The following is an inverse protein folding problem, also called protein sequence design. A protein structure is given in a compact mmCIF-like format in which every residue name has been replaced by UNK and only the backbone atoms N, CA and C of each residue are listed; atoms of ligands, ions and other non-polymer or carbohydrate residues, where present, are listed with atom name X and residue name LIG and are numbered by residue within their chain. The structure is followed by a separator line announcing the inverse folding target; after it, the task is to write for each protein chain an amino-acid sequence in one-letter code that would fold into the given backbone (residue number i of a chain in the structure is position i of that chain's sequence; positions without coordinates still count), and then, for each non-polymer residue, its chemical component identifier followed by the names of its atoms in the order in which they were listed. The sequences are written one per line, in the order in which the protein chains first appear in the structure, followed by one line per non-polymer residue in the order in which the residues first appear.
data_IF_638815240862
#
_entry.id   IF_638815240862
#
_cell.length_a   1.000
_cell.length_b   1.000
_cell.length_c   1.000
_cell.angle_alpha   90.00
_cell.angle_beta   90.00
_cell.angle_gamma   90.00
#
_symmetry.space_group_name_H-M   'P 1'
#
loop_
_entity.id
_entity.type
_entity.pdbx_description
1 polymer ?
#
# COMPACT_ATOMS: atom_id res chain seq x y z
N UNK A 1 7.87 26.14 -73.83
CA UNK A 1 8.62 24.34 -73.29
C UNK A 1 9.52 24.59 -72.12
N UNK A 2 10.33 25.68 -71.68
CA UNK A 2 11.22 25.42 -70.47
C UNK A 2 10.04 25.75 -69.26
N UNK A 3 9.14 26.75 -69.33
CA UNK A 3 8.92 27.32 -68.26
C UNK A 3 7.03 26.04 -68.11
N UNK A 4 7.08 25.36 -68.81
CA UNK A 4 6.00 23.63 -68.70
C UNK A 4 6.75 22.74 -68.08
N UNK A 5 8.46 23.03 -67.98
CA UNK A 5 8.90 21.85 -67.44
C UNK A 5 9.28 22.13 -66.15
N UNK A 6 9.37 23.82 -65.89
CA UNK A 6 9.93 23.96 -64.28
C UNK A 6 8.53 24.18 -63.39
N UNK A 7 7.15 24.13 -64.10
CA UNK A 7 6.34 24.01 -63.38
C UNK A 7 5.51 22.17 -63.10
N UNK A 8 6.20 21.54 -63.83
CA UNK A 8 6.03 20.11 -63.60
C UNK A 8 7.37 19.53 -62.56
N UNK A 9 8.53 20.05 -62.68
CA UNK A 9 9.05 19.80 -61.38
C UNK A 9 8.55 20.08 -60.23
N UNK A 10 8.21 21.58 -59.76
CA UNK A 10 7.53 22.25 -58.50
C UNK A 10 6.73 21.44 -58.11
N UNK A 11 5.69 21.10 -58.78
CA UNK A 11 4.42 19.86 -58.80
C UNK A 11 5.04 18.48 -58.15
N UNK A 12 5.84 18.24 -58.87
CA UNK A 12 6.78 16.77 -58.73
C UNK A 12 7.10 16.67 -56.92
N UNK A 13 8.04 18.01 -56.38
CA UNK A 13 8.63 18.17 -55.64
C UNK A 13 7.50 18.43 -54.37
N UNK A 14 6.39 19.37 -54.60
CA UNK A 14 5.17 19.78 -53.69
C UNK A 14 4.62 17.89 -53.48
N UNK A 15 4.41 17.28 -54.42
CA UNK A 15 3.98 15.70 -54.06
C UNK A 15 4.48 15.32 -53.73
N UNK A 16 6.00 15.29 -53.76
CA UNK A 16 6.93 14.30 -52.71
C UNK A 16 6.95 14.97 -51.01
N UNK A 17 7.22 16.43 -50.78
CA UNK A 17 6.80 16.97 -50.02
C UNK A 17 5.83 16.48 -49.05
N UNK A 18 4.60 16.43 -49.59
CA UNK A 18 3.09 15.99 -49.22
C UNK A 18 2.94 14.61 -48.68
N UNK A 19 3.86 13.46 -49.45
CA UNK A 19 4.26 12.23 -49.28
C UNK A 19 4.87 11.97 -48.26
N UNK A 20 5.93 12.64 -48.15
CA UNK A 20 6.98 12.75 -46.48
C UNK A 20 6.17 13.24 -45.88
N UNK A 21 4.97 14.69 -45.62
CA UNK A 21 4.56 14.87 -44.59
C UNK A 21 3.32 13.84 -43.80
N UNK A 22 3.02 12.79 -44.98
CA UNK A 22 2.36 11.95 -44.76
C UNK A 22 2.86 10.72 -43.73
N UNK A 23 3.71 10.65 -44.66
CA UNK A 23 4.76 9.12 -43.94
C UNK A 23 5.49 9.96 -42.29
N UNK A 24 5.39 10.96 -42.20
CA UNK A 24 5.99 11.35 -40.95
C UNK A 24 4.69 12.09 -39.74
N UNK A 25 3.44 11.68 -40.26
CA UNK A 25 2.43 11.65 -39.36
C UNK A 25 1.35 10.26 -39.48
N UNK A 26 1.80 9.40 -40.08
CA UNK A 26 1.73 8.02 -39.88
C UNK A 26 2.78 6.88 -38.90
N UNK A 27 4.12 7.50 -39.08
CA UNK A 27 5.18 7.47 -37.99
C UNK A 27 4.89 7.84 -36.38
N UNK A 28 4.41 9.36 -36.42
CA UNK A 28 3.91 9.81 -34.80
C UNK A 28 3.11 9.17 -34.03
N UNK A 29 2.01 8.39 -35.17
CA UNK A 29 0.74 7.72 -35.05
C UNK A 29 1.42 6.30 -34.22
N UNK A 30 1.97 5.53 -34.89
CA UNK A 30 2.83 4.56 -34.59
C UNK A 30 3.42 4.60 -33.53
N UNK A 31 4.42 5.58 -33.34
CA UNK A 31 4.81 5.76 -31.96
C UNK A 31 4.04 6.18 -31.13
N UNK A 32 2.56 6.86 -31.01
CA UNK A 32 1.81 6.93 -29.67
C UNK A 32 0.67 5.70 -29.46
N UNK A 33 0.66 4.91 -30.49
CA UNK A 33 -0.34 3.97 -30.36
C UNK A 33 0.61 2.72 -29.53
N UNK A 34 2.13 2.71 -29.95
CA UNK A 34 2.48 1.55 -29.23
C UNK A 34 3.30 2.03 -27.77
N UNK A 35 3.30 3.23 -26.99
CA UNK A 35 3.64 3.71 -25.83
C UNK A 35 2.28 3.54 -25.15
N UNK A 36 0.75 3.90 -25.67
CA UNK A 36 -0.27 3.23 -25.20
C UNK A 36 -0.77 2.02 -24.62
N UNK A 37 -0.18 1.11 -25.75
CA UNK A 37 0.27 -0.24 -25.88
C UNK A 37 1.11 -0.87 -24.78
N UNK A 38 2.45 -0.24 -24.26
CA UNK A 38 3.29 -0.62 -23.19
C UNK A 38 2.61 -0.50 -21.72
N UNK A 39 1.99 0.85 -21.78
CA UNK A 39 1.42 1.28 -20.72
C UNK A 39 0.10 0.29 -20.10
N UNK A 40 -0.77 -0.20 -20.98
CA UNK A 40 -1.36 -1.57 -21.01
C UNK A 40 -1.33 -2.70 -20.65
N UNK A 41 0.30 -3.30 -21.09
CA UNK A 41 1.28 -4.31 -20.84
C UNK A 41 1.93 -5.01 -19.70
N UNK A 42 1.91 -4.01 -18.79
CA UNK A 42 2.34 -4.34 -17.61
C UNK A 42 2.14 -3.42 -16.44
N UNK A 43 0.85 -3.77 -15.71
CA UNK A 43 0.90 -3.52 -14.68
C UNK A 43 0.05 -4.41 -13.99
N UNK A 44 0.57 -5.28 -12.76
CA UNK A 44 0.09 -5.75 -11.75
C UNK A 44 -0.57 -4.32 -10.98
N UNK A 45 -2.02 -4.25 -10.33
CA UNK A 45 -2.47 -3.85 -10.01
C UNK A 45 -1.59 -3.18 -8.87
N UNK A 46 -0.82 -4.49 -7.84
CA UNK A 46 -0.04 -4.02 -6.84
C UNK A 46 1.10 -4.96 -6.99
N UNK A 47 2.10 -4.22 -7.17
CA UNK A 47 3.19 -4.96 -7.59
C UNK A 47 4.19 -5.01 -6.17
N UNK A 48 4.53 -6.26 -6.33
CA UNK A 48 5.30 -6.11 -5.21
C UNK A 48 6.93 -7.16 -5.57
N UNK A 49 7.87 -6.55 -5.32
CA UNK A 49 9.05 -6.54 -6.14
C UNK A 49 9.69 -7.72 -5.99
N UNK A 50 9.65 -8.04 -4.41
CA UNK A 50 10.26 -9.41 -4.33
C UNK A 50 8.85 -10.60 -3.56
N UNK A 51 9.61 -12.00 -3.67
CA UNK A 51 9.17 -12.68 -2.81
C UNK A 51 9.59 -13.43 -1.64
N UNK A 52 9.48 -12.86 -0.85
CA UNK A 52 9.71 -12.75 0.82
C UNK A 52 8.42 -13.39 1.75
N UNK A 53 8.47 -14.96 1.41
CA UNK A 53 7.87 -15.91 2.33
C UNK A 53 7.86 -16.23 3.84
N UNK A 54 8.98 -16.14 4.38
CA UNK A 54 9.57 -16.20 5.61
C UNK A 54 10.46 -14.72 5.85
N UNK A 55 10.08 -14.09 7.50
CA UNK A 55 11.21 -13.22 8.09
C UNK A 55 12.49 -13.42 8.20
N UNK A 56 13.09 -14.58 7.78
CA UNK A 56 14.39 -14.86 7.57
C UNK A 56 14.93 -14.80 6.03
N UNK A 57 13.78 -14.82 5.44
CA UNK A 57 14.26 -14.50 4.05
C UNK A 57 14.56 -12.74 3.90
N UNK A 58 14.50 -12.19 4.34
CA UNK A 58 14.01 -10.30 4.40
C UNK A 58 15.36 -9.97 4.09
N UNK A 59 16.10 -9.32 2.93
CA UNK A 59 17.67 -8.92 2.49
C UNK A 59 17.13 -7.17 2.39
N UNK A 60 15.67 -6.95 2.10
CA UNK A 60 15.26 -5.56 1.78
C UNK A 60 15.18 -4.60 2.80
N UNK A 61 15.32 -5.15 4.79
CA UNK A 61 14.98 -4.46 5.80
C UNK A 61 16.06 -3.29 6.20
N UNK A 62 14.95 -2.53 6.03
CA UNK A 62 15.65 -0.90 5.91
C UNK A 62 15.89 -0.23 7.44
N UNK A 63 15.83 -1.11 8.23
CA UNK A 63 15.84 -1.12 9.87
C UNK A 63 14.43 -0.84 10.17
N UNK A 64 13.92 -1.19 11.43
CA UNK A 64 12.95 -0.68 12.60
C UNK A 64 12.37 0.32 12.32
N UNK A 65 11.44 0.84 11.51
CA UNK A 65 10.74 1.91 11.59
C UNK A 65 11.39 3.38 11.01
N UNK A 66 12.13 3.29 9.74
CA UNK A 66 12.00 4.17 9.21
C UNK A 66 10.58 5.41 9.21
N UNK A 67 10.81 6.42 8.47
CA UNK A 67 9.77 7.43 8.28
C UNK A 67 8.81 6.95 8.00
N UNK A 68 8.87 6.86 6.78
CA UNK A 68 7.30 6.33 5.70
C UNK A 68 6.79 5.16 6.74
N UNK A 69 7.27 4.17 7.00
CA UNK A 69 6.46 3.12 7.35
C UNK A 69 6.06 3.72 9.11
N UNK A 70 6.90 4.23 9.75
CA UNK A 70 5.85 5.19 10.89
C UNK A 70 4.56 5.58 10.47
N UNK A 71 4.78 6.44 9.38
CA UNK A 71 3.46 7.36 9.03
C UNK A 71 2.83 6.27 8.83
N UNK A 72 2.82 5.25 8.58
CA UNK A 72 1.69 4.14 7.80
C UNK A 72 1.09 3.80 8.67
N UNK A 73 1.70 3.34 10.28
CA UNK A 73 1.76 2.67 10.91
C UNK A 73 0.38 3.13 11.93
N UNK A 74 1.45 4.97 12.06
CA UNK A 74 0.49 5.85 12.44
C UNK A 74 -0.62 6.65 12.33
N UNK A 75 -0.85 6.71 10.79
CA UNK A 75 -2.43 6.50 10.07
C UNK A 75 -3.22 5.25 10.36
N UNK A 76 -2.51 4.35 9.87
CA UNK A 76 -3.26 3.05 10.10
C UNK A 76 -3.94 2.74 11.42
N UNK A 77 -2.99 3.21 12.39
CA UNK A 77 -3.31 3.50 13.84
C UNK A 77 -4.70 4.22 14.65
N UNK A 78 -4.81 5.36 13.48
CA UNK A 78 -6.03 6.26 14.03
C UNK A 78 -7.28 5.42 13.16
N UNK A 79 -7.08 4.60 12.42
CA UNK A 79 -8.49 4.38 11.68
C UNK A 79 -8.75 2.69 12.24
N UNK A 80 -8.87 1.45 11.48
CA UNK A 80 -9.05 -0.02 11.46
C UNK A 80 -7.68 -0.58 12.30
N UNK A 81 -6.53 0.04 12.05
CA UNK A 81 -5.18 -0.68 12.10
C UNK A 81 -5.39 -0.90 14.10
N UNK A 82 -4.53 -1.81 14.22
CA UNK A 82 -3.79 -2.15 15.80
C UNK A 82 -2.75 -2.55 15.78
N UNK A 83 -1.94 -2.34 16.86
CA UNK A 83 -0.78 -3.64 17.29
C UNK A 83 -1.38 -4.40 17.92
N UNK A 84 -0.71 -5.65 17.62
CA UNK A 84 -1.09 -7.22 18.24
C UNK A 84 0.38 -7.67 19.07
N UNK A 85 0.52 -7.77 20.71
CA UNK A 85 1.59 -8.13 21.06
C UNK A 85 1.29 -9.33 21.34
N UNK A 86 2.86 -10.55 21.11
CA UNK A 86 2.64 -12.01 20.42
C UNK A 86 2.80 -12.22 22.19
N UNK A 87 1.82 -13.87 22.41
CA UNK A 87 1.92 -14.05 23.80
C UNK A 87 3.92 -14.64 24.31
N UNK A 88 3.85 -14.20 25.13
CA UNK A 88 5.67 -15.06 25.59
C UNK A 88 6.27 -13.76 26.07
N UNK A 89 5.48 -12.20 25.61
CA UNK A 89 6.57 -11.33 25.01
C UNK A 89 7.50 -11.28 23.74
N UNK A 90 7.38 -11.89 22.55
CA UNK A 90 7.96 -12.01 21.46
C UNK A 90 8.19 -11.28 20.53
N UNK A 91 7.34 -10.14 21.44
CA UNK A 91 7.60 -8.62 20.19
C UNK A 91 5.77 -8.29 19.79
N UNK A 92 6.15 -7.23 18.98
CA UNK A 92 4.49 -6.32 18.72
C UNK A 92 4.41 -6.81 17.19
N UNK A 93 3.61 -7.26 16.27
CA UNK A 93 3.13 -6.99 14.82
C UNK A 93 2.14 -5.67 14.87
N UNK A 94 2.17 -5.27 13.75
CA UNK A 94 1.06 -4.25 12.79
C UNK A 94 -0.18 -4.92 12.05
N UNK A 95 -1.86 -5.01 12.25
CA UNK A 95 -2.34 -5.34 11.84
C UNK A 95 -3.30 -4.60 10.88
N UNK A 96 -3.29 -4.82 10.15
CA UNK A 96 -4.10 -3.52 8.86
C UNK A 96 -5.27 -4.71 8.31
N UNK A 97 -6.76 -4.22 8.47
CA UNK A 97 -8.06 -4.97 8.64
C UNK A 97 -9.18 -3.94 7.51
N UNK A 98 -9.43 -4.49 6.78
CA UNK A 98 -10.76 -3.34 6.14
C UNK A 98 -11.64 -4.70 5.66
N UNK A 99 -13.23 -4.07 5.65
CA UNK A 99 -14.04 -4.61 4.83
C UNK A 99 -13.69 -4.97 3.35
N UNK A 100 -14.47 -5.96 2.58
CA UNK A 100 -14.44 -6.00 1.13
C UNK A 100 -14.55 -5.26 0.17
N UNK A 101 -15.27 -4.43 1.22
CA UNK A 101 -15.60 -3.02 -0.15
C UNK A 101 -14.44 -2.23 -0.46
N UNK A 102 -13.62 -1.94 0.94
CA UNK A 102 -12.07 -1.61 0.31
C UNK A 102 -11.49 -2.20 0.19
N UNK A 103 -11.70 -3.46 -0.12
CA UNK A 103 -9.84 -4.20 0.16
C UNK A 103 -9.53 -3.98 -1.31
N UNK A 104 -9.51 -2.80 -2.25
CA UNK A 104 -8.35 -2.35 -3.29
C UNK A 104 -7.23 -1.30 -2.59
N UNK A 105 -8.06 -0.95 -1.25
CA UNK A 105 -6.79 0.15 -0.82
C UNK A 105 -5.96 -0.76 0.85
N UNK A 106 -6.57 -1.89 0.70
CA UNK A 106 -5.57 -2.92 1.92
C UNK A 106 -4.60 -3.54 0.78
N UNK A 107 -5.23 -3.77 0.11
CA UNK A 107 -4.17 -4.42 -1.20
C UNK A 107 -2.76 -3.27 -1.68
N UNK A 108 -3.52 -2.21 -1.84
CA UNK A 108 -2.49 -1.37 -2.12
C UNK A 108 -1.48 -0.91 -1.25
N UNK A 109 -2.01 -0.87 0.05
CA UNK A 109 -1.16 -0.80 1.49
C UNK A 109 -0.59 -2.08 2.00
N UNK A 110 -0.53 -3.23 1.60
CA UNK A 110 -0.20 -4.32 1.59
C UNK A 110 0.97 -4.69 0.57
N UNK A 111 1.16 -3.73 -1.02
CA UNK A 111 1.81 -3.71 -1.41
C UNK A 111 3.25 -2.98 -1.47
N UNK A 112 2.83 -1.59 -0.73
CA UNK A 112 3.67 -0.85 0.02
C UNK A 112 4.33 -0.94 1.19
N UNK A 113 4.07 -2.23 1.69
CA UNK A 113 4.61 -2.58 3.15
C UNK A 113 5.10 -3.75 2.98
N UNK A 114 4.84 -4.43 2.22
CA UNK A 114 5.78 -6.05 1.60
C UNK A 114 6.87 -5.44 0.77
N UNK A 115 6.70 -4.13 -0.24
CA UNK A 115 8.17 -3.77 -0.89
C UNK A 115 9.25 -2.93 0.06
N UNK A 116 8.63 -2.42 1.21
CA UNK A 116 9.56 -2.38 2.73
C UNK A 116 10.09 -3.37 3.34
N UNK A 117 10.10 -4.06 2.85
CA UNK A 117 10.17 -5.77 3.85
C UNK A 117 9.53 -6.05 5.02
N UNK A 118 8.48 -5.25 5.21
CA UNK A 118 7.85 -5.56 6.84
C UNK A 118 6.89 -6.60 6.90
N UNK A 119 6.27 -7.35 5.77
CA UNK A 119 5.53 -8.30 5.75
C UNK A 119 5.71 -9.54 4.25
N UNK A 120 4.59 -10.73 4.34
CA UNK A 120 5.08 -11.88 3.68
C UNK A 120 4.72 -10.64 2.60
N UNK A 121 5.01 -11.32 1.33
CA UNK A 121 4.78 -10.84 -0.28
C UNK A 121 3.59 -11.57 -1.10
N UNK A 122 3.01 -12.56 -0.34
CA UNK A 122 1.69 -13.17 -0.70
C UNK A 122 0.95 -12.10 -0.46
N UNK A 123 -0.02 -11.96 -1.19
CA UNK A 123 -1.31 -11.06 -1.26
C UNK A 123 -2.42 -11.78 -0.32
N UNK A 124 -3.00 -10.65 1.02
CA UNK A 124 -3.95 -11.45 1.93
C UNK A 124 -5.23 -12.13 0.91
N UNK A 125 -5.46 -13.14 1.47
CA UNK A 125 -6.72 -13.77 0.89
C UNK A 125 -8.14 -13.05 2.09
N UNK A 126 -9.05 -12.63 1.02
CA UNK A 126 -9.94 -12.54 1.71
C UNK A 126 -10.79 -13.51 1.98
N UNK A 127 -11.41 -13.00 4.10
CA UNK A 127 -12.32 -14.40 4.67
C UNK A 127 -13.44 -13.90 5.31
N UNK A 128 -14.51 -14.60 5.45
CA UNK A 128 -15.77 -14.16 5.48
C UNK A 128 -15.28 -14.78 7.62
N UNK A 129 -16.37 -13.86 7.90
CA UNK A 129 -17.29 -13.45 9.11
C UNK A 129 -18.13 -13.26 9.97
N UNK A 130 -18.76 -14.08 10.01
CA UNK A 130 -20.51 -13.74 10.75
C UNK A 130 -20.84 -12.81 11.70
N UNK A 131 -21.56 -11.31 10.95
CA UNK A 131 -22.04 -10.68 11.90
C UNK A 131 -23.06 -10.71 12.59
N UNK A 132 -23.55 -9.34 12.91
CA UNK A 132 -24.92 -9.09 13.75
C UNK A 132 -25.85 -9.79 12.65
N UNK A 133 -26.98 -10.47 13.09
CA UNK A 133 -28.27 -11.12 12.78
C UNK A 133 -28.04 -11.95 11.68
N UNK A 134 -26.73 -12.93 12.07
CA UNK A 134 -26.53 -13.81 10.81
C UNK A 134 -25.75 -13.48 9.66
N UNK A 135 -25.78 -12.07 8.79
CA UNK A 135 -24.86 -11.57 7.96
C UNK A 135 -23.79 -12.01 7.46
N UNK A 136 -23.59 -12.69 6.83
CA UNK A 136 -21.91 -13.00 6.37
C UNK A 136 -21.43 -11.62 5.86
N UNK A 137 -19.97 -11.20 6.40
CA UNK A 137 -19.67 -10.34 6.09
C UNK A 137 -17.94 -10.68 5.31
N UNK A 138 -17.51 -10.05 4.54
CA UNK A 138 -16.11 -10.52 3.95
C UNK A 138 -15.17 -9.24 4.32
N UNK A 139 -13.91 -9.63 4.88
CA UNK A 139 -12.97 -8.56 5.68
C UNK A 139 -11.68 -9.18 4.79
N UNK A 140 -11.19 -8.31 4.71
CA UNK A 140 -8.92 -8.60 4.42
C UNK A 140 -8.40 -8.18 5.38
N UNK A 141 -7.02 -9.06 6.30
CA UNK A 141 -6.54 -8.80 6.55
C UNK A 141 -5.06 -9.38 6.31
N UNK A 142 -4.16 -8.45 7.01
CA UNK A 142 -2.65 -8.99 7.21
C UNK A 142 -2.10 -8.39 7.93
N UNK A 143 -1.05 -8.87 8.33
CA UNK A 143 -0.04 -8.31 9.68
C UNK A 143 1.57 -7.93 9.04
N UNK A 144 2.05 -6.76 9.90
CA UNK A 144 3.89 -7.44 9.91
C UNK A 144 4.46 -8.70 10.12
N UNK A 145 5.52 -8.59 10.14
CA UNK A 145 6.11 -9.78 10.41
C UNK A 145 6.36 -8.97 12.07
N UNK A 146 6.57 -10.40 13.46
CA UNK A 146 7.02 -9.77 14.73
C UNK A 146 8.17 -8.78 14.94
N UNK A 147 8.13 -7.43 15.71
CA UNK A 147 9.47 -7.56 16.01
C UNK A 147 9.95 -6.64 17.23
N UNK A 148 10.86 -6.82 18.15
CA UNK A 148 10.94 -6.18 19.53
C UNK A 148 10.51 -4.33 19.28
N UNK A 149 11.55 -4.32 18.12
CA UNK A 149 11.35 -2.80 18.17
C UNK A 149 9.43 -2.20 18.03
N UNK A 150 8.44 -3.26 17.88
CA UNK A 150 7.61 -2.86 17.47
C UNK A 150 6.26 -2.49 18.97
N UNK A 151 7.48 -3.22 20.22
CA UNK A 151 6.61 -2.74 21.26
C UNK A 151 6.38 -1.31 21.73
N UNK A 152 7.66 -0.83 21.40
CA UNK A 152 7.09 0.85 21.94
C UNK A 152 5.86 1.69 21.03
N UNK A 153 5.57 1.00 19.79
CA UNK A 153 4.31 1.55 19.18
C UNK A 153 3.21 1.13 20.28
N UNK A 154 3.25 -0.69 20.82
CA UNK A 154 2.26 -0.96 21.75
C UNK A 154 2.47 -0.17 22.42
N UNK A 155 3.52 0.33 23.57
CA UNK A 155 3.58 0.88 24.88
C UNK A 155 2.56 2.45 24.64
N UNK A 156 2.75 3.01 23.66
CA UNK A 156 2.85 4.72 23.08
C UNK A 156 1.45 4.82 23.36
N UNK A 157 0.34 3.68 22.24
CA UNK A 157 -0.76 3.70 21.95
C UNK A 157 -1.65 2.61 22.44
N UNK A 158 -1.48 1.62 23.62
CA UNK A 158 -1.98 1.37 24.77
C UNK A 158 -1.72 1.18 25.88
N UNK A 159 -2.87 1.80 26.59
CA UNK A 159 -2.47 1.76 28.09
C UNK A 159 -2.83 0.82 29.13
N UNK A 160 -2.42 -0.02 29.82
CA UNK A 160 -2.94 -0.95 31.13
C UNK A 160 -4.67 -0.20 31.33
N UNK A 161 -5.23 -0.93 31.25
CA UNK A 161 -6.69 -0.52 32.00
C UNK A 161 -7.12 -1.79 33.27
N UNK A 162 -6.71 -1.22 34.53
CA UNK A 162 -7.22 -1.65 35.59
C UNK A 162 -8.31 -2.77 35.67
N UNK A 163 -8.11 -3.60 35.05
CA UNK A 163 -9.24 -4.41 35.65
C UNK A 163 -9.30 -4.61 37.13
N UNK A 164 -10.14 -4.63 37.66
CA UNK A 164 -10.33 -4.45 39.12
C UNK A 164 -9.12 -5.85 39.80
N UNK A 165 -8.15 -5.50 41.12
CA UNK A 165 -7.41 -6.19 41.81
C UNK A 165 -8.28 -7.57 41.81
N UNK A 166 -7.99 -8.82 41.10
CA UNK A 166 -8.40 -10.29 41.94
C UNK A 166 -7.83 -9.93 43.44
N UNK A 167 -8.98 -10.27 43.89
CA UNK A 167 -8.74 -10.40 45.41
C UNK A 167 -7.45 -12.13 45.49
N UNK A 168 -7.44 -12.61 44.63
CA UNK A 168 -6.75 -14.13 44.69
C UNK A 168 -5.89 -13.71 43.78
N UNK A 169 -4.22 -12.74 44.07
CA UNK A 169 -3.39 -12.44 43.95
C UNK A 169 -2.98 -13.48 42.48
N UNK A 170 -4.01 -13.45 41.21
CA UNK A 170 -3.29 -13.82 39.94
C UNK A 170 -4.12 -13.56 38.61
N UNK A 171 -3.17 -12.01 38.73
CA UNK A 171 -3.71 -11.12 37.37
C UNK A 171 -3.18 -11.96 36.22
N UNK A 172 -4.35 -13.02 35.43
CA UNK A 172 -3.89 -13.33 34.24
C UNK A 172 -3.83 -12.53 33.04
N UNK A 173 -5.01 -11.66 33.30
CA UNK A 173 -5.33 -10.74 31.89
C UNK A 173 -5.20 -9.47 32.43
N UNK A 174 -4.32 -8.34 31.62
CA UNK A 174 -4.60 -6.88 31.82
C UNK A 174 -4.70 -6.94 30.17
N UNK A 175 -6.17 -6.20 30.65
CA UNK A 175 -6.81 -5.83 29.72
C UNK A 175 -5.89 -3.82 29.34
N UNK A 176 -5.86 -3.94 27.69
CA UNK A 176 -5.27 -2.13 27.13
C UNK A 176 -6.53 -1.88 26.60
N UNK A 177 -6.38 -0.44 26.39
CA UNK A 177 -7.14 0.57 25.49
C UNK A 177 -6.22 1.38 24.83
N UNK A 178 -7.30 1.44 23.60
CA UNK A 178 -5.81 2.17 22.62
C UNK A 178 -6.05 3.92 22.89
N UNK A 179 -5.47 4.55 22.99
CA UNK A 179 -4.79 5.39 23.37
C UNK A 179 -4.34 6.68 22.09
N UNK A 180 -4.86 7.60 21.90
CA UNK A 180 -3.72 8.83 20.77
C UNK A 180 -2.31 9.15 21.83
N UNK A 181 -1.32 8.94 20.99
CA UNK A 181 0.00 8.81 22.27
C UNK A 181 0.32 10.64 21.61
N UNK A 182 1.21 11.15 22.29
CA UNK A 182 1.57 12.35 22.13
C UNK A 182 2.94 12.46 21.00
N UNK A 183 3.30 11.35 20.72
CA UNK A 183 4.58 11.08 19.91
C UNK A 183 3.53 10.93 17.99
N UNK A 184 2.52 11.26 18.36
CA UNK A 184 1.86 11.47 16.96
C UNK A 184 2.21 12.70 16.03
N UNK A 185 2.65 13.67 16.55
CA UNK A 185 2.55 14.97 16.40
C UNK A 185 4.27 14.94 15.00
N UNK A 186 5.07 13.52 16.05
CA UNK A 186 6.14 13.36 14.91
C UNK A 186 6.01 12.58 13.41
N UNK A 187 4.91 11.82 13.64
CA UNK A 187 4.87 10.93 12.44
C UNK A 187 3.79 10.97 11.82
N UNK A 188 2.70 12.28 11.95
CA UNK A 188 1.64 12.49 11.31
C UNK A 188 1.92 13.45 10.14
N UNK A 189 2.68 12.79 9.46
CA UNK A 189 2.72 12.99 7.97
C UNK A 189 1.74 13.43 6.74
N UNK A 190 1.96 14.01 5.71
CA UNK A 190 0.84 14.04 4.46
C UNK A 190 0.64 12.77 4.58
N UNK A 191 1.32 11.72 4.75
CA UNK A 191 1.29 9.96 4.14
C UNK A 191 0.27 9.51 5.51
N UNK A 192 0.82 9.89 6.53
CA UNK A 192 -0.24 9.34 8.21
C UNK A 192 -1.87 9.63 7.95
N UNK A 193 -1.90 11.03 7.32
CA UNK A 193 -3.15 11.75 7.35
C UNK A 193 -3.96 11.47 5.70
N UNK A 194 -3.13 10.84 4.76
CA UNK A 194 -3.76 10.07 3.39
C UNK A 194 -4.48 8.62 3.72
N UNK A 195 -3.42 8.03 4.68
CA UNK A 195 -4.00 6.64 4.92
C UNK A 195 -4.64 6.93 5.93
N UNK A 196 -5.14 7.45 6.82
CA UNK A 196 -6.19 7.75 8.26
C UNK A 196 -7.31 8.34 6.99
N UNK A 197 -7.29 8.99 6.15
CA UNK A 197 -8.10 9.45 5.61
C UNK A 197 -9.21 7.92 4.64
N UNK A 198 -8.16 7.38 4.18
CA UNK A 198 -8.26 6.29 3.29
C UNK A 198 -8.97 5.10 4.50
N UNK A 199 -8.88 4.79 5.57
CA UNK A 199 -9.29 3.95 6.79
C UNK A 199 -10.92 4.54 7.21
N UNK A 200 -10.51 5.73 7.62
CA UNK A 200 -11.99 6.74 8.22
C UNK A 200 -12.43 7.56 7.26
N UNK A 201 -12.18 7.75 6.33
CA UNK A 201 -12.32 8.99 6.03
C UNK A 201 -13.59 8.67 5.05
N UNK A 202 -14.88 9.91 5.06
CA UNK A 202 -16.30 9.86 4.38
C UNK A 202 -16.58 10.97 3.48
#
# INVERSE_FOLDING_TARGET
KQHTASNMYFFVNMMKMMLLTVMLMIMYMIFNSNELSMSKRVTNKYVINDNITKRTEINNYNGPLNMDMMSIIYGSMLGDGYAEKRKGGKGTRITFQQENTNSDYLYYLHSLIANLGYCNTNLPTIKTRLGNKGKIRQYLKFSTWTYDSFNYIFSEWYMPVDTKLNINHKVNNIKYTKIIPKSLEYYFTPLALAIWIMDDGT
#
